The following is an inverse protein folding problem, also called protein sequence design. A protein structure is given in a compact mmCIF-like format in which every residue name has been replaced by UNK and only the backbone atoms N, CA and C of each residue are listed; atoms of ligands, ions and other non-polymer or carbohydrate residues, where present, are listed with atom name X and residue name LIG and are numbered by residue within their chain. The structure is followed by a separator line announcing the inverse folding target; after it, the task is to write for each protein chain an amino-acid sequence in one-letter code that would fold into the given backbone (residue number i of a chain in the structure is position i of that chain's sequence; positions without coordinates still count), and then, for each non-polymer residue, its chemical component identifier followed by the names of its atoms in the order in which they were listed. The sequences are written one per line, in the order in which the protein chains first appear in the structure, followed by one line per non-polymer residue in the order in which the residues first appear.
data_IF_590303965140
#
_entry.id   IF_590303965140
#
_cell.length_a   1.000
_cell.length_b   1.000
_cell.length_c   1.000
_cell.angle_alpha   90.00
_cell.angle_beta   90.00
_cell.angle_gamma   90.00
#
_symmetry.space_group_name_H-M   'P 1'
#
loop_
_entity.id
_entity.type
_entity.pdbx_description
1 polymer ?
#
# COMPACT_ATOMS: atom_id res chain seq x y z
N UNK A 1 20.46 5.64 20.08
CA UNK A 1 19.57 5.19 19.13
C UNK A 1 19.36 4.41 18.44
N UNK A 2 18.58 3.45 18.41
CA UNK A 2 18.80 2.37 17.63
C UNK A 2 18.16 2.45 15.97
N UNK A 3 19.34 2.24 14.96
CA UNK A 3 18.55 2.71 13.87
C UNK A 3 17.56 1.25 13.44
N UNK A 4 16.36 1.65 13.53
CA UNK A 4 15.39 0.69 13.46
C UNK A 4 15.66 0.26 11.79
N UNK A 5 16.25 -1.26 11.52
CA UNK A 5 16.86 -1.37 10.09
C UNK A 5 14.96 -1.15 9.65
N UNK A 6 15.51 -0.73 8.08
CA UNK A 6 13.71 -0.43 7.52
C UNK A 6 13.85 -1.77 6.92
N UNK A 7 12.71 -2.38 7.23
CA UNK A 7 12.14 -3.93 6.69
C UNK A 7 12.21 -3.62 4.88
N UNK A 8 13.05 -4.61 4.42
CA UNK A 8 13.11 -4.59 2.98
C UNK A 8 11.54 -4.88 2.64
N UNK A 9 10.71 -5.27 2.75
CA UNK A 9 9.26 -5.80 3.21
C UNK A 9 8.15 -3.99 3.79
N UNK A 10 8.94 -3.56 4.12
CA UNK A 10 7.98 -2.47 4.07
C UNK A 10 8.35 -1.36 3.10
N UNK A 11 9.43 -1.17 2.77
CA UNK A 11 10.40 -0.47 1.52
C UNK A 11 9.77 -0.49 -0.01
N UNK A 12 9.15 -2.06 -0.25
CA UNK A 12 8.24 -2.81 -1.32
C UNK A 12 7.08 -2.20 -1.29
N UNK A 13 6.19 -2.73 -0.06
CA UNK A 13 5.21 -1.84 0.22
C UNK A 13 4.67 -0.60 -0.02
N UNK A 14 5.88 0.21 0.28
CA UNK A 14 5.53 1.75 0.50
C UNK A 14 5.71 2.35 -1.51
N UNK A 15 6.68 1.55 -1.72
CA UNK A 15 6.89 1.45 -3.47
C UNK A 15 5.83 1.40 -4.27
N UNK A 16 5.06 0.35 -3.48
CA UNK A 16 3.53 -0.43 -4.35
C UNK A 16 2.82 0.83 -3.96
N UNK A 17 2.92 1.23 -2.80
CA UNK A 17 1.43 1.89 -3.03
C UNK A 17 1.43 3.23 -3.05
N UNK A 18 2.62 3.63 -3.50
CA UNK A 18 2.91 5.24 -4.00
C UNK A 18 2.53 4.84 -5.56
N UNK A 19 2.59 3.28 -6.63
CA UNK A 19 2.48 3.63 -7.60
C UNK A 19 1.20 3.17 -8.04
N UNK A 20 0.22 3.14 -6.70
CA UNK A 20 -1.29 2.90 -7.04
C UNK A 20 -1.72 4.06 -6.65
N UNK A 21 -1.02 5.47 -6.49
CA UNK A 21 -1.80 6.79 -6.11
C UNK A 21 -1.51 7.21 -4.97
N UNK A 22 -1.44 5.90 -3.54
CA UNK A 22 -1.64 5.93 -2.37
C UNK A 22 -0.36 6.65 -1.49
N UNK A 23 -1.36 7.84 -0.25
CA UNK A 23 -0.06 8.09 -0.06
C UNK A 23 0.00 7.93 1.49
N UNK A 24 0.90 7.42 2.33
CA UNK A 24 1.04 7.47 4.07
C UNK A 24 0.39 8.48 4.55
N UNK A 25 -0.69 8.28 5.18
CA UNK A 25 -1.18 9.09 6.39
C UNK A 25 -0.83 9.19 7.91
N UNK A 26 -0.94 7.73 8.15
CA UNK A 26 -0.60 7.19 9.29
C UNK A 26 0.61 5.89 9.45
N UNK A 27 1.56 5.93 10.75
CA UNK A 27 2.60 5.12 10.64
C UNK A 27 3.04 4.49 12.62
N UNK A 28 1.61 4.71 13.10
CA UNK A 28 1.57 4.18 14.50
C UNK A 28 1.47 2.53 14.81
N UNK A 29 0.43 1.94 14.73
CA UNK A 29 0.53 0.04 15.29
C UNK A 29 -0.04 -0.31 13.52
N UNK A 30 -1.10 0.77 12.74
CA UNK A 30 -1.06 -0.01 11.51
C UNK A 30 -0.83 1.07 10.38
N UNK A 31 -0.15 0.57 9.16
CA UNK A 31 -0.08 1.86 8.47
C UNK A 31 -1.39 2.04 7.10
N UNK A 32 -1.38 3.83 7.51
CA UNK A 32 -2.98 3.74 7.06
C UNK A 32 -2.53 4.92 5.31
N UNK A 33 -3.15 4.08 4.47
CA UNK A 33 -2.92 4.91 3.12
C UNK A 33 -4.43 5.27 2.38
N UNK A 34 -3.77 6.56 1.66
CA UNK A 34 -4.96 7.24 1.32
C UNK A 34 -4.90 7.83 -0.10
N UNK A 35 -5.65 7.49 -1.20
CA UNK A 35 -5.67 8.09 -2.42
C UNK A 35 -6.66 9.13 -2.68
N UNK A 36 -6.49 10.48 -2.62
CA UNK A 36 -7.20 11.77 -2.60
C UNK A 36 -7.73 11.80 -4.18
N UNK A 37 -7.27 10.61 -4.86
CA UNK A 37 -7.74 11.10 -6.73
C UNK A 37 -9.21 10.32 -6.20
N UNK A 38 -8.91 9.22 -5.63
CA UNK A 38 -10.25 8.20 -5.38
C UNK A 38 -10.97 8.02 -3.71
N UNK A 39 -10.20 9.02 -3.18
CA UNK A 39 -11.53 9.19 -2.00
C UNK A 39 -10.89 7.97 -1.39
N UNK A 40 -10.24 6.33 -1.16
CA UNK A 40 -9.94 5.40 -0.71
C UNK A 40 -9.12 5.77 0.12
N UNK A 41 -9.22 5.27 1.53
CA UNK A 41 -7.88 4.52 2.53
C UNK A 41 -8.52 3.03 2.76
N UNK A 42 -7.41 3.07 2.92
CA UNK A 42 -6.66 1.30 2.91
C UNK A 42 -6.00 1.24 4.12
N UNK A 43 -6.43 0.62 5.48
CA UNK A 43 -5.04 -0.07 6.14
C UNK A 43 -4.73 -1.48 6.25
N UNK A 44 -3.23 -1.14 6.30
CA UNK A 44 -1.92 -2.61 5.96
C UNK A 44 -1.03 -2.29 7.37
N UNK A 45 -1.08 -4.00 6.98
CA UNK A 45 -0.03 -4.04 8.60
C UNK A 45 1.36 -3.52 8.55
N UNK A 46 1.46 -2.65 9.58
CA UNK A 46 2.91 -2.12 9.86
C UNK A 46 4.48 -2.83 9.76
N UNK A 47 4.02 -4.28 9.66
CA UNK A 47 4.99 -5.06 9.74
C UNK A 47 4.68 -6.32 8.59
N UNK A 48 4.96 -6.10 7.51
CA UNK A 48 4.57 -7.31 6.34
C UNK A 48 6.09 -7.99 6.54
N UNK A 49 5.78 -9.53 7.19
CA UNK A 49 6.69 -10.44 7.50
C UNK A 49 7.80 -10.70 6.24
N UNK A 50 7.16 -10.79 4.51
CA UNK A 50 7.54 -11.78 3.60
C UNK A 50 6.70 -11.45 2.31
N UNK A 51 7.37 -11.64 1.05
CA UNK A 51 6.72 -11.38 -0.07
C UNK A 51 5.68 -11.34 -0.54
N UNK A 52 4.94 -12.70 0.25
CA UNK A 52 3.59 -13.21 0.22
C UNK A 52 2.63 -12.35 0.58
N UNK A 53 2.56 -11.83 1.88
CA UNK A 53 2.30 -10.34 2.66
C UNK A 53 2.03 -9.24 1.91
N UNK A 54 3.23 -8.93 1.22
CA UNK A 54 2.87 -7.91 0.18
C UNK A 54 2.35 -8.25 -1.08
N UNK A 55 2.20 -9.26 -1.70
CA UNK A 55 1.71 -9.96 -2.28
C UNK A 55 0.00 -10.00 -2.10
N UNK A 56 -0.54 -10.03 -1.46
CA UNK A 56 -1.34 -10.04 -0.13
C UNK A 56 -2.39 -8.90 -0.65
N UNK A 57 -1.26 -7.99 0.37
CA UNK A 57 -2.33 -6.94 0.39
C UNK A 57 -2.10 -6.24 -1.66
N UNK A 58 -1.55 -6.21 -2.34
CA UNK A 58 -1.59 -5.59 -3.91
C UNK A 58 -2.81 -6.47 -4.28
N UNK A 59 -3.23 -7.38 -4.27
CA UNK A 59 -4.54 -8.41 -4.64
C UNK A 59 -5.64 -7.60 -4.11
N UNK A 60 -5.52 -7.78 -2.54
CA UNK A 60 -6.60 -6.96 -1.59
C UNK A 60 -6.93 -5.07 -1.74
N UNK A 61 -5.91 -4.52 -2.68
CA UNK A 61 -5.89 -3.25 -3.22
C UNK A 61 -6.20 -3.51 -4.24
N UNK A 62 -6.22 -4.33 -5.44
CA UNK A 62 -6.63 -4.39 -6.74
C UNK A 62 -8.11 -4.53 -7.07
N UNK A 63 -8.44 -5.35 -5.98
CA UNK A 63 -9.84 -6.01 -5.66
C UNK A 63 -10.68 -4.94 -5.19
N UNK A 64 -10.23 -4.22 -4.38
CA UNK A 64 -11.01 -2.93 -3.53
C UNK A 64 -11.11 -1.62 -4.73
N UNK A 65 -10.00 -1.58 -5.47
CA UNK A 65 -10.03 -0.58 -6.69
C UNK A 65 -11.27 -1.29 -7.85
N UNK A 66 -11.13 -2.57 -8.61
CA UNK A 66 -11.95 -3.00 -9.13
C UNK A 66 -13.61 -3.40 -8.71
N UNK A 67 -13.46 -3.24 -7.43
CA UNK A 67 -14.97 -2.94 -6.68
C UNK A 67 -15.43 -1.59 -6.71
N UNK A 68 -14.85 -0.80 -6.16
CA UNK A 68 -15.48 0.34 -5.93
C UNK A 68 -14.99 1.61 -7.26
N UNK A 69 -13.87 1.21 -8.29
CA UNK A 69 -13.70 1.98 -9.24
C UNK A 69 -13.17 1.38 -10.20
N UNK A 70 -14.03 0.54 -11.30
CA UNK A 70 -13.71 -0.05 -12.39
C UNK A 70 -13.44 0.49 -13.60
N UNK A 71 -13.24 2.26 -13.26
CA UNK A 71 -12.45 2.94 -14.60
C UNK A 71 -10.98 3.14 -14.11
N UNK A 72 -10.90 3.15 -12.94
CA UNK A 72 -9.79 3.15 -12.45
C UNK A 72 -8.58 2.53 -12.61
N UNK A 73 -7.71 2.39 -14.05
CA UNK A 73 -6.78 1.90 -14.58
C UNK A 73 -5.43 1.97 -13.63
N UNK A 74 -4.60 0.76 -12.87
CA UNK A 74 -3.41 1.43 -12.13
C UNK A 74 -2.41 1.95 -13.51
N UNK A 75 -1.53 2.81 -13.49
CA UNK A 75 -0.96 2.98 -14.13
C UNK A 75 0.45 2.10 -14.81
N UNK A 76 0.25 1.09 -15.54
CA UNK A 76 1.23 0.48 -15.63
C UNK A 76 2.79 1.30 -15.40
N UNK A 77 4.08 1.18 -14.67
CA UNK A 77 4.89 1.76 -14.62
C UNK A 77 5.94 1.09 -16.03
N UNK A 78 5.79 2.41 -17.06
CA UNK A 78 6.39 2.13 -17.71
C UNK A 78 8.19 1.59 -17.72
#
# INVERSE_FOLDING_TARGET
MGKKTKNKWLRQLTDMMERHGFKLKRNENHLVWRNDRLSIQIATSSSPSDLNAIRQIERDIRRKLSCDHPWYKVPCAA
#
